data_IF_712832356354
#
_entry.id   IF_712832356354
#
_cell.length_a   1.000
_cell.length_b   1.000
_cell.length_c   1.000
_cell.angle_alpha   90.00
_cell.angle_beta   90.00
_cell.angle_gamma   90.00
#
_symmetry.space_group_name_H-M   'P 1'
#
loop_
_entity.id
_entity.type
_entity.pdbx_description
1 polymer ?
#
# COMPACT_ATOMS: atom_id res chain seq x y z
N UNK A 1 48.00 9.78 5.75
CA UNK A 1 47.39 10.27 4.34
C UNK A 1 47.48 8.92 3.69
N UNK A 2 46.64 9.03 3.05
CA UNK A 2 47.00 7.15 1.97
C UNK A 2 47.16 8.31 0.50
N UNK A 3 48.61 7.66 0.15
CA UNK A 3 49.55 8.12 -0.94
C UNK A 3 48.82 8.31 -2.34
N UNK A 4 48.23 8.94 -2.79
CA UNK A 4 47.16 9.56 -3.66
C UNK A 4 45.83 9.73 -3.90
N UNK A 5 45.43 9.54 -2.78
CA UNK A 5 44.27 10.12 -1.86
C UNK A 5 44.25 11.23 -1.54
N UNK A 6 44.15 12.42 -2.38
CA UNK A 6 43.60 13.35 -1.97
C UNK A 6 42.17 13.91 -1.63
N UNK A 7 41.63 14.96 -1.06
CA UNK A 7 40.57 15.42 -0.09
C UNK A 7 39.51 15.26 -1.37
N UNK A 8 39.43 15.93 -2.22
CA UNK A 8 38.58 15.87 -3.66
C UNK A 8 38.65 14.03 -4.09
N UNK A 9 39.10 13.76 -3.66
CA UNK A 9 39.09 12.03 -4.76
C UNK A 9 38.46 11.81 -2.71
N UNK A 10 38.54 11.54 -1.44
CA UNK A 10 38.09 11.00 -0.53
C UNK A 10 36.76 11.32 -1.12
N UNK A 11 36.12 12.65 -1.19
CA UNK A 11 35.00 13.61 -0.61
C UNK A 11 34.35 12.98 -2.26
N UNK A 12 35.00 12.84 -3.19
CA UNK A 12 34.02 11.80 -4.62
C UNK A 12 34.10 10.39 -4.17
N UNK A 13 34.99 9.45 -3.61
CA UNK A 13 34.43 8.14 -2.80
C UNK A 13 33.71 8.41 -1.92
N UNK A 14 33.50 9.38 -1.06
CA UNK A 14 32.24 8.61 -0.30
C UNK A 14 31.07 9.50 -0.30
N UNK A 15 30.57 10.26 -1.62
CA UNK A 15 29.74 10.50 -1.96
C UNK A 15 29.00 9.76 -2.71
N UNK A 16 30.19 8.58 -3.66
CA UNK A 16 29.65 7.68 -4.51
C UNK A 16 29.31 6.33 -3.18
N UNK A 17 30.23 6.35 -2.44
CA UNK A 17 29.62 5.40 -1.20
C UNK A 17 28.40 5.47 -0.43
N UNK A 18 27.65 6.96 -0.80
CA UNK A 18 26.89 7.37 -0.15
C UNK A 18 25.74 7.36 -1.02
N UNK A 19 25.65 7.21 -2.46
CA UNK A 19 25.35 7.19 -3.08
C UNK A 19 24.46 5.50 -3.80
N UNK A 20 26.21 4.66 -3.83
CA UNK A 20 25.33 3.20 -3.97
C UNK A 20 24.71 2.92 -2.11
N UNK A 21 25.22 3.21 -1.16
CA UNK A 21 24.05 2.77 0.10
C UNK A 21 22.83 3.50 -0.45
N UNK A 22 23.06 4.17 -0.86
CA UNK A 22 21.37 4.76 -1.04
C UNK A 22 20.33 4.66 -1.58
N UNK A 23 21.23 3.68 -3.18
CA UNK A 23 20.13 3.18 -4.08
C UNK A 23 19.85 1.44 -3.93
N UNK A 24 20.03 1.25 -2.47
CA UNK A 24 19.77 -0.16 -2.15
C UNK A 24 18.89 0.45 -0.87
N UNK A 25 18.17 1.59 -0.56
CA UNK A 25 17.51 1.91 0.52
C UNK A 25 16.51 1.90 0.13
N UNK A 26 15.46 1.01 -0.28
CA UNK A 26 13.74 1.18 -0.07
C UNK A 26 12.67 1.68 1.16
N UNK A 27 11.95 2.82 1.20
CA UNK A 27 11.78 3.00 2.16
C UNK A 27 9.91 2.15 1.75
N UNK A 28 9.31 2.75 3.12
CA UNK A 28 7.88 2.11 3.15
C UNK A 28 6.75 3.27 2.20
N UNK A 29 5.78 2.40 1.97
CA UNK A 29 4.75 2.92 0.48
C UNK A 29 4.47 4.13 1.52
N UNK A 30 4.00 3.88 2.84
CA UNK A 30 3.63 5.32 3.44
C UNK A 30 4.47 6.77 4.08
N UNK A 31 5.57 6.22 3.91
CA UNK A 31 6.29 7.27 3.53
C UNK A 31 6.65 8.02 2.13
N UNK A 32 6.62 6.80 1.00
CA UNK A 32 6.99 7.37 -0.43
C UNK A 32 5.93 8.17 -0.78
N UNK A 33 4.52 7.77 -0.75
CA UNK A 33 3.37 8.35 -1.14
C UNK A 33 2.75 9.50 -1.11
N UNK A 34 2.70 10.01 0.43
CA UNK A 34 2.46 11.51 0.78
C UNK A 34 3.99 12.43 0.23
N UNK A 35 4.90 12.03 0.03
CA UNK A 35 5.76 12.72 -0.16
C UNK A 35 5.18 12.74 -1.94
N UNK A 36 5.38 11.96 -2.75
CA UNK A 36 4.87 12.26 -4.25
C UNK A 36 3.74 12.92 -4.63
N UNK A 37 2.83 12.61 -3.66
CA UNK A 37 1.23 13.30 -3.48
C UNK A 37 1.60 14.75 -3.13
N UNK A 38 2.49 15.19 -2.64
CA UNK A 38 2.99 16.80 -2.31
C UNK A 38 3.71 17.33 -3.28
N UNK A 39 4.50 16.72 -3.75
CA UNK A 39 5.50 17.04 -5.11
C UNK A 39 4.39 17.39 -6.38
N UNK A 40 3.59 16.29 -6.47
CA UNK A 40 2.77 16.53 -7.75
C UNK A 40 1.59 17.34 -7.29
N UNK A 41 1.31 17.77 -6.17
CA UNK A 41 0.41 19.12 -5.69
C UNK A 41 0.63 20.19 -5.98
N UNK A 42 2.11 20.50 -5.69
CA UNK A 42 2.92 21.66 -5.91
C UNK A 42 2.92 21.77 -7.69
N UNK A 43 3.52 20.87 -8.32
CA UNK A 43 3.62 20.95 -9.60
C UNK A 43 2.55 20.80 -10.67
N UNK A 44 1.40 19.96 -10.23
CA UNK A 44 0.17 20.66 -10.49
C UNK A 44 -0.59 22.13 -11.02
N UNK A 45 0.14 22.18 -9.75
CA UNK A 45 -0.36 24.06 -10.04
C UNK A 45 0.35 24.83 -10.81
N UNK A 46 1.21 24.69 -11.63
CA UNK A 46 1.83 25.22 -12.84
C UNK A 46 0.87 25.28 -13.99
N UNK A 47 0.96 26.04 -14.62
CA UNK A 47 0.51 26.70 -15.83
C UNK A 47 1.29 25.74 -16.92
N UNK A 48 -0.07 24.84 -17.57
CA UNK A 48 -0.03 24.04 -18.98
C UNK A 48 0.69 22.69 -17.89
N UNK A 49 1.11 22.46 -17.22
CA UNK A 49 1.20 20.88 -16.79
C UNK A 49 -0.14 20.36 -16.77
N UNK A 50 -0.17 18.95 -17.40
CA UNK A 50 -1.01 17.83 -17.54
C UNK A 50 -0.39 16.48 -17.48
N UNK A 51 -1.46 15.58 -16.67
CA UNK A 51 -1.11 14.22 -16.74
C UNK A 51 0.23 13.77 -15.83
N UNK A 52 0.20 14.53 -14.65
CA UNK A 52 1.22 14.17 -13.70
C UNK A 52 0.73 13.03 -12.92
N UNK A 53 1.18 12.13 -13.07
CA UNK A 53 1.13 11.10 -12.49
C UNK A 53 2.14 10.19 -11.30
N UNK A 54 2.68 9.92 -10.84
CA UNK A 54 3.71 9.03 -9.94
C UNK A 54 3.23 7.69 -10.53
N UNK A 55 4.74 7.05 -11.01
CA UNK A 55 4.81 5.75 -11.80
C UNK A 55 5.36 4.66 -11.08
N UNK A 56 6.13 3.57 -11.72
CA UNK A 56 7.18 2.67 -11.04
C UNK A 56 6.63 1.98 -10.03
N UNK A 57 7.26 1.33 -8.79
CA UNK A 57 6.57 0.86 -7.89
C UNK A 57 5.46 1.27 -6.93
N UNK A 58 5.47 2.64 -6.74
CA UNK A 58 4.78 3.73 -6.03
C UNK A 58 2.96 3.18 -6.65
N UNK A 59 3.27 3.51 -8.33
CA UNK A 59 2.06 3.43 -8.76
C UNK A 59 0.78 2.03 -8.47
N UNK A 60 2.08 0.80 -8.15
CA UNK A 60 1.79 -0.52 -8.22
C UNK A 60 1.48 -0.30 -6.93
N UNK A 61 1.50 0.20 -5.95
CA UNK A 61 1.34 0.27 -4.50
C UNK A 61 2.32 -1.12 -3.73
N UNK A 62 3.60 -0.88 -4.00
CA UNK A 62 4.39 -1.92 -3.76
C UNK A 62 4.67 -1.59 -2.42
N UNK A 63 4.63 -2.29 -1.25
CA UNK A 63 4.45 -2.41 0.18
C UNK A 63 6.02 -1.49 0.86
N UNK A 64 7.03 -1.50 -0.48
CA UNK A 64 8.48 -0.71 -0.30
C UNK A 64 8.76 -0.17 -1.94
N UNK A 65 9.01 1.29 -1.78
CA UNK A 65 9.44 2.03 -2.79
C UNK A 65 11.51 2.03 -2.68
N UNK A 66 11.64 2.25 -4.09
CA UNK A 66 12.94 2.57 -4.25
C UNK A 66 13.36 3.75 -4.58
N UNK A 67 13.14 4.55 -5.92
CA UNK A 67 12.82 5.35 -6.02
C UNK A 67 11.37 5.94 -6.70
N UNK A 68 11.04 6.97 -6.73
CA UNK A 68 10.03 7.63 -7.14
C UNK A 68 10.19 8.19 -8.57
N UNK A 69 9.43 7.86 -9.63
CA UNK A 69 9.49 8.33 -10.84
C UNK A 69 7.92 9.21 -10.86
N UNK A 70 8.31 9.96 -11.26
CA UNK A 70 6.90 10.94 -11.72
C UNK A 70 6.94 11.51 -13.42
N UNK A 71 6.13 11.05 -13.71
CA UNK A 71 5.42 11.24 -15.11
C UNK A 71 4.43 11.95 -15.50
N UNK A 72 4.85 13.08 -16.27
CA UNK A 72 3.65 14.53 -17.47
C UNK A 72 4.15 14.59 -18.20
N UNK A 73 3.00 15.64 -18.61
CA UNK A 73 3.15 16.44 -20.31
C UNK A 73 3.13 18.14 -19.59
N UNK A 74 3.63 19.06 -20.39
CA UNK A 74 3.43 20.25 -20.32
C UNK A 74 3.51 21.06 -21.45
N UNK A 75 2.70 22.05 -21.58
CA UNK A 75 3.37 22.98 -22.16
C UNK A 75 4.42 23.47 -22.24
N UNK A 76 5.45 24.03 -21.33
CA UNK A 76 7.21 24.56 -20.81
C UNK A 76 7.05 23.67 -19.78
N UNK A 77 7.87 22.30 -20.32
CA UNK A 77 8.61 21.11 -19.71
C UNK A 77 9.59 22.01 -18.60
N UNK A 78 10.26 23.26 -19.10
CA UNK A 78 12.11 23.21 -18.98
C UNK A 78 11.40 23.98 -17.63
N UNK A 79 10.66 25.05 -17.16
CA UNK A 79 10.10 25.66 -16.89
C UNK A 79 9.85 24.90 -15.15
N UNK A 80 8.52 24.09 -15.52
CA UNK A 80 8.44 22.82 -14.89
C UNK A 80 9.58 21.72 -14.16
N UNK A 81 10.87 21.55 -14.79
CA UNK A 81 11.80 20.61 -14.28
C UNK A 81 12.46 21.86 -13.59
N UNK A 82 12.64 23.31 -13.16
CA UNK A 82 13.18 24.64 -12.71
C UNK A 82 11.89 24.18 -11.64
N UNK A 83 10.76 24.43 -11.54
CA UNK A 83 9.93 24.27 -10.57
C UNK A 83 10.56 23.16 -9.68
N UNK A 84 10.49 21.79 -10.40
CA UNK A 84 10.79 20.67 -9.12
C UNK A 84 12.34 21.04 -9.06
N UNK A 85 13.12 20.76 -9.73
CA UNK A 85 14.57 21.52 -8.80
C UNK A 85 14.78 22.36 -7.30
N UNK A 86 13.62 22.85 -7.06
CA UNK A 86 13.87 23.98 -6.19
C UNK A 86 12.67 23.73 -4.89
N UNK A 87 12.13 22.58 -5.24
CA UNK A 87 11.49 22.21 -4.06
C UNK A 87 12.00 22.18 -2.84
N UNK A 88 11.19 22.69 -2.07
CA UNK A 88 11.79 22.98 -0.43
C UNK A 88 12.24 21.30 0.26
N UNK A 89 11.75 20.40 -0.51
CA UNK A 89 12.35 19.21 0.15
C UNK A 89 13.24 18.61 -0.41
N UNK A 90 14.01 19.23 -1.54
CA UNK A 90 15.36 18.82 -2.36
C UNK A 90 16.32 19.21 -1.62
N UNK A 91 17.42 18.39 -1.46
CA UNK A 91 18.35 17.94 -0.95
C UNK A 91 19.59 18.48 -1.74
N UNK A 92 19.79 17.75 -3.35
CA UNK A 92 20.71 17.35 -3.83
C UNK A 92 19.93 17.26 -5.37
N UNK A 93 20.44 18.12 -6.63
CA UNK A 93 20.04 17.78 -7.42
C UNK A 93 20.93 16.96 -8.76
N UNK A 94 20.67 15.95 -8.74
CA UNK A 94 21.84 14.96 -9.08
C UNK A 94 22.06 15.10 -11.17
N UNK A 95 20.94 15.50 -11.71
CA UNK A 95 20.83 15.83 -12.93
C UNK A 95 19.45 16.51 -13.54
N UNK A 96 19.90 17.46 -14.22
CA UNK A 96 18.80 18.54 -14.58
C UNK A 96 19.02 18.79 -16.56
N UNK A 97 17.93 18.43 -17.01
CA UNK A 97 17.84 18.48 -18.78
C UNK A 97 16.40 19.46 -18.84
N UNK A 98 16.00 19.71 -20.01
CA UNK A 98 15.13 20.67 -20.36
C UNK A 98 13.31 19.82 -19.95
N UNK A 99 14.01 18.29 -20.06
CA UNK A 99 12.35 17.56 -20.29
C UNK A 99 12.84 16.32 -18.72
N UNK A 100 13.90 16.42 -18.22
CA UNK A 100 13.98 15.45 -16.92
C UNK A 100 15.20 15.57 -16.20
N UNK A 101 14.24 15.81 -14.81
CA UNK A 101 15.15 15.98 -13.61
C UNK A 101 15.32 14.62 -13.09
N UNK A 102 16.75 15.09 -11.98
CA UNK A 102 16.50 13.40 -10.89
C UNK A 102 16.89 14.35 -9.52
N UNK A 103 16.01 14.57 -8.25
CA UNK A 103 16.96 15.16 -7.53
C UNK A 103 16.89 13.86 -6.13
N UNK A 104 17.70 14.40 -5.25
CA UNK A 104 17.36 13.24 -3.51
C UNK A 104 16.67 14.41 -2.78
N UNK A 105 16.01 13.83 -2.18
CA UNK A 105 14.79 14.86 -1.17
C UNK A 105 15.90 14.29 0.27
N UNK A 106 15.61 15.55 1.16
CA UNK A 106 15.60 15.07 2.94
C UNK A 106 15.98 13.98 3.40
N UNK A 107 14.66 12.91 2.84
CA UNK A 107 14.48 11.14 3.52
C UNK A 107 15.90 10.95 2.92
N UNK A 108 16.48 11.59 1.93
CA UNK A 108 17.10 10.46 1.12
C UNK A 108 17.14 9.34 0.15
N UNK A 109 15.67 9.87 -0.30
CA UNK A 109 15.29 9.11 -1.58
C UNK A 109 15.42 10.02 -3.16
N UNK A 110 15.17 9.29 -3.84
CA UNK A 110 15.85 9.52 -5.11
C UNK A 110 13.97 9.83 -5.77
N UNK A 111 13.88 11.01 -6.31
CA UNK A 111 12.48 11.50 -7.14
C UNK A 111 13.25 11.79 -8.70
N UNK A 112 12.73 11.00 -9.49
CA UNK A 112 13.29 11.62 -10.77
C UNK A 112 11.31 12.03 -11.57
N UNK A 113 11.56 13.06 -12.38
CA UNK A 113 10.58 13.62 -13.01
C UNK A 113 10.88 13.47 -14.77
N UNK A 114 9.77 13.15 -15.46
CA UNK A 114 10.06 13.41 -16.74
C UNK A 114 8.76 14.14 -17.34
N UNK A 115 8.95 15.26 -17.83
CA UNK A 115 8.02 15.85 -19.30
C UNK A 115 8.26 15.06 -20.28
N UNK A 116 7.00 14.91 -20.96
CA UNK A 116 6.92 14.46 -22.64
C UNK A 116 6.02 15.28 -23.06
N UNK A 117 6.10 14.95 -24.28
CA UNK A 117 4.92 15.52 -25.39
C UNK A 117 3.66 15.06 -25.20
N UNK A 118 2.12 15.98 -25.22
CA UNK A 118 1.02 15.47 -24.72
C UNK A 118 0.35 14.15 -25.10
N UNK A 119 0.93 13.93 -26.56
CA UNK A 119 0.65 12.33 -27.29
C UNK A 119 1.23 10.95 -27.10
N UNK A 120 2.49 11.39 -26.64
CA UNK A 120 2.99 10.22 -25.63
C UNK A 120 2.96 9.62 -24.53
N UNK A 121 2.15 10.31 -23.22
CA UNK A 121 2.27 9.95 -22.23
C UNK A 121 1.93 8.62 -21.90
N UNK A 122 0.70 7.95 -22.36
CA UNK A 122 0.58 6.56 -22.09
C UNK A 122 1.15 5.79 -22.35
N UNK A 123 2.13 5.55 -23.02
CA UNK A 123 3.18 4.73 -23.49
C UNK A 123 4.49 4.99 -22.73
N UNK A 124 4.61 5.86 -22.22
CA UNK A 124 5.70 6.70 -20.76
C UNK A 124 5.01 6.04 -19.96
N UNK A 125 3.80 6.32 -19.45
CA UNK A 125 3.45 5.55 -18.50
C UNK A 125 3.05 4.38 -18.08
N UNK A 126 2.75 3.53 -19.21
CA UNK A 126 2.65 2.00 -18.86
C UNK A 126 3.90 1.52 -19.46
N UNK A 127 5.26 1.98 -19.97
CA UNK A 127 6.55 1.99 -19.54
C UNK A 127 7.19 2.04 -18.25
N UNK A 128 7.34 3.14 -17.82
CA UNK A 128 7.59 3.50 -16.21
C UNK A 128 6.84 2.98 -15.11
N UNK A 129 5.06 2.36 -15.55
CA UNK A 129 5.12 1.96 -14.30
C UNK A 129 5.21 0.06 -14.34
N UNK A 130 5.66 -0.56 -15.21
CA UNK A 130 5.98 -1.54 -15.28
C UNK A 130 5.09 -2.17 -14.63
N UNK A 131 5.30 -3.91 -14.20
CA UNK A 131 6.76 -4.00 -13.52
C UNK A 131 7.96 -4.38 -15.00
N UNK A 132 9.18 -4.73 -14.58
CA UNK A 132 10.05 -4.89 -15.43
C UNK A 132 9.64 -6.40 -16.13
N UNK A 133 9.31 -7.38 -15.28
CA UNK A 133 8.62 -8.72 -15.82
C UNK A 133 7.54 -8.56 -16.39
N UNK A 134 6.97 -7.61 -16.08
CA UNK A 134 5.33 -7.72 -16.77
C UNK A 134 5.48 -7.03 -18.29
N UNK A 135 6.31 -5.78 -18.23
CA UNK A 135 6.86 -5.03 -19.68
C UNK A 135 7.72 -6.10 -20.91
N UNK A 136 8.56 -7.17 -19.85
CA UNK A 136 9.19 -8.26 -20.71
C UNK A 136 7.90 -8.91 -21.46
N UNK A 137 7.47 -9.53 -20.57
CA UNK A 137 5.89 -10.37 -21.11
C UNK A 137 5.38 -9.40 -22.29
N UNK A 138 4.87 -8.68 -21.53
CA UNK A 138 4.36 -8.00 -23.02
C UNK A 138 4.79 -7.28 -23.98
N UNK A 139 6.32 -7.11 -24.04
CA UNK A 139 7.22 -6.70 -25.98
C UNK A 139 7.51 -8.58 -25.86
N UNK A 140 7.27 -9.89 -25.76
CA UNK A 140 7.47 -10.75 -26.23
C UNK A 140 6.07 -10.88 -26.79
N UNK A 141 5.26 -10.47 -26.28
CA UNK A 141 4.09 -10.64 -27.29
C UNK A 141 3.49 -9.90 -28.21
N UNK A 142 3.76 -8.62 -28.17
CA UNK A 142 3.98 -7.60 -28.97
C UNK A 142 5.00 -8.12 -30.22
N UNK A 143 6.04 -8.59 -29.85
CA UNK A 143 6.82 -9.18 -30.85
C UNK A 143 6.44 -10.38 -31.81
N UNK A 144 5.58 -11.07 -31.27
CA UNK A 144 4.76 -12.11 -32.05
C UNK A 144 3.66 -11.78 -32.74
N UNK A 145 3.12 -10.66 -32.52
CA UNK A 145 1.70 -9.95 -33.69
C UNK A 145 2.80 -8.71 -34.21
N UNK A 146 3.60 -8.79 -34.75
CA UNK A 146 4.88 -7.99 -35.39
C UNK A 146 4.62 -6.63 -35.12
N UNK A 147 4.82 -6.41 -33.62
CA UNK A 147 4.70 -4.97 -33.33
C UNK A 147 6.17 -4.83 -32.14
N UNK A 148 6.13 -3.74 -31.88
CA UNK A 148 7.26 -3.28 -31.10
C UNK A 148 6.76 -2.10 -30.10
N UNK A 149 6.61 -2.43 -28.77
CA UNK A 149 6.10 -1.92 -27.75
C UNK A 149 7.85 -0.80 -27.10
N UNK A 150 7.64 0.70 -27.17
CA UNK A 150 8.67 1.03 -26.39
C UNK A 150 7.65 2.32 -25.93
N UNK A 151 8.32 3.90 -24.93
CA UNK A 151 8.26 4.73 -24.28
C UNK A 151 7.21 5.57 -24.89
N UNK A 152 7.81 5.18 -26.37
CA UNK A 152 7.19 6.42 -27.33
C UNK A 152 5.70 5.81 -28.07
N UNK A 153 5.68 4.46 -28.10
CA UNK A 153 4.23 3.96 -28.75
C UNK A 153 4.40 2.55 -28.88
N UNK A 154 3.83 1.67 -30.32
CA UNK A 154 3.91 0.75 -30.65
C UNK A 154 4.27 0.81 -31.82
N UNK A 155 5.21 0.09 -32.30
CA UNK A 155 6.33 0.16 -33.75
C UNK A 155 5.33 -0.83 -34.56
N UNK A 156 4.79 -0.53 -35.64
CA UNK A 156 4.42 -1.95 -36.71
C UNK A 156 5.63 -2.34 -37.12
N UNK A 157 5.84 -3.60 -37.41
CA UNK A 157 7.48 -3.71 -37.59
C UNK A 157 7.70 -3.99 -39.05
N UNK A 158 6.35 -3.97 -39.43
CA UNK A 158 5.93 -3.71 -41.27
C UNK A 158 6.80 -2.50 -42.18
N UNK A 159 5.88 -1.64 -41.05
CA UNK A 159 5.97 -0.43 -42.16
C UNK A 159 6.55 0.65 -41.47
N UNK A 160 7.41 0.62 -40.18
CA UNK A 160 8.34 1.51 -39.45
C UNK A 160 7.01 2.31 -38.42
N UNK A 161 5.83 2.49 -38.40
CA UNK A 161 5.09 3.50 -38.21
C UNK A 161 4.77 3.48 -36.92
N UNK A 162 4.73 4.45 -36.05
CA UNK A 162 4.52 4.32 -34.74
C UNK A 162 3.46 5.03 -34.21
N UNK A 163 2.24 3.83 -33.89
CA UNK A 163 1.06 4.21 -32.89
C UNK A 163 0.92 4.89 -31.91
N UNK A 164 0.15 6.11 -31.72
CA UNK A 164 0.36 6.70 -30.16
C UNK A 164 -0.95 6.52 -29.71
N UNK A 165 -0.96 6.54 -27.95
CA UNK A 165 -2.14 6.18 -27.36
C UNK A 165 -3.12 7.82 -26.51
N UNK A 166 -4.16 7.37 -26.47
CA UNK A 166 -4.30 9.00 -25.42
C UNK A 166 -4.70 8.23 -24.23
N UNK A 167 -4.91 7.15 -23.84
CA UNK A 167 -5.08 6.77 -22.72
C UNK A 167 -5.16 4.89 -22.79
N UNK A 168 -4.35 4.09 -21.49
CA UNK A 168 -3.32 3.12 -21.30
C UNK A 168 -4.95 1.68 -21.93
N UNK A 169 -5.78 1.73 -21.84
CA UNK A 169 -6.84 0.93 -22.18
C UNK A 169 -6.88 0.81 -23.75
N UNK A 170 -6.57 1.64 -24.56
CA UNK A 170 -6.30 2.09 -25.89
C UNK A 170 -4.82 0.95 -26.07
N UNK A 171 -4.17 1.11 -25.77
CA UNK A 171 -2.80 1.05 -25.64
C UNK A 171 -2.87 -0.50 -25.24
N UNK A 172 -3.69 -0.62 -24.29
CA UNK A 172 -3.79 -2.73 -24.13
C UNK A 172 -4.39 -3.44 -25.05
N UNK A 173 -5.84 -2.77 -25.67
CA UNK A 173 -6.70 -3.31 -26.49
C UNK A 173 -5.71 -3.50 -27.68
N UNK A 174 -4.86 -2.51 -28.03
CA UNK A 174 -3.91 -2.98 -29.63
C UNK A 174 -2.89 -4.04 -29.58
N UNK A 175 -2.87 -4.64 -28.61
CA UNK A 175 -2.15 -6.03 -28.28
C UNK A 175 -2.78 -6.81 -27.86
N UNK A 176 -4.46 -6.86 -27.72
CA UNK A 176 -5.65 -7.83 -27.81
C UNK A 176 -5.60 -7.88 -26.29
N UNK A 177 -5.34 -7.21 -25.49
CA UNK A 177 -5.74 -7.28 -24.07
C UNK A 177 -6.52 -6.23 -23.71
N UNK A 178 -7.31 -6.96 -22.53
CA UNK A 178 -8.50 -6.12 -21.05
C UNK A 178 -7.13 -5.08 -20.87
N UNK A 179 -7.71 -3.87 -20.26
CA UNK A 179 -6.84 -2.87 -19.24
C UNK A 179 -6.64 -3.99 -18.28
N UNK A 180 -5.21 -3.69 -17.71
CA UNK A 180 -4.62 -4.39 -16.28
C UNK A 180 -4.08 -3.29 -15.63
N UNK A 181 -4.52 -2.82 -14.46
CA UNK A 181 -4.63 -2.32 -13.69
C UNK A 181 -3.36 -2.08 -13.09
N UNK A 182 -2.48 -1.05 -12.66
CA UNK A 182 -0.90 -1.07 -12.52
C UNK A 182 -0.84 -2.19 -11.33
N UNK A 183 -1.85 -2.26 -10.17
CA UNK A 183 -1.59 -2.99 -9.25
C UNK A 183 -1.25 -4.55 -9.11
N UNK A 184 -1.66 -5.23 -10.37
CA UNK A 184 -1.84 -6.50 -10.94
C UNK A 184 -0.50 -6.60 -11.76
N UNK A 185 0.70 -5.64 -12.56
CA UNK A 185 1.56 -5.66 -12.88
C UNK A 185 2.68 -5.95 -12.44
N UNK A 186 2.78 -7.71 -12.63
CA UNK A 186 3.47 -7.78 -11.64
C UNK A 186 4.11 -9.36 -12.48
N UNK A 187 3.53 -9.74 -13.05
CA UNK A 187 3.98 -11.16 -14.62
C UNK A 187 3.11 -12.59 -13.69
N UNK A 188 2.54 -12.29 -12.95
CA UNK A 188 1.76 -13.30 -12.41
C UNK A 188 0.34 -14.01 -12.41
N UNK A 189 -0.06 -13.69 -13.96
CA UNK A 189 -0.97 -14.18 -14.71
C UNK A 189 -1.94 -13.46 -15.45
N UNK A 190 -1.76 -12.39 -14.70
CA UNK A 190 -2.55 -10.99 -15.86
C UNK A 190 -2.96 -10.81 -17.02
N UNK A 191 -1.37 -11.08 -17.69
CA UNK A 191 -1.42 -11.14 -19.09
C UNK A 191 -2.47 -12.30 -19.58
N UNK A 192 -2.18 -13.48 -19.35
CA UNK A 192 -2.98 -14.65 -19.90
C UNK A 192 -5.13 -13.88 -19.42
N UNK A 193 -4.84 -13.40 -17.86
CA UNK A 193 -6.28 -13.34 -17.72
C UNK A 193 -6.57 -12.22 -18.71
N UNK A 194 -5.96 -11.25 -18.60
CA UNK A 194 -6.28 -9.79 -19.53
C UNK A 194 -6.88 -10.32 -21.45
N UNK A 195 -6.06 -11.63 -21.37
CA UNK A 195 -6.38 -12.07 -22.91
C UNK A 195 -7.53 -12.52 -23.38
N UNK A 196 -7.74 -13.43 -21.94
CA UNK A 196 -9.10 -14.20 -21.73
C UNK A 196 -10.26 -13.45 -21.26
N UNK A 197 -9.78 -11.94 -20.84
CA UNK A 197 -11.08 -11.30 -20.23
C UNK A 197 -11.70 -11.61 -18.92
N UNK A 198 -10.81 -12.05 -18.10
CA UNK A 198 -11.26 -12.45 -17.16
C UNK A 198 -10.52 -11.65 -15.63
N UNK A 199 -9.82 -10.41 -16.07
CA UNK A 199 -9.91 -9.76 -14.74
C UNK A 199 -10.76 -9.17 -14.49
N UNK A 200 -10.90 -9.36 -13.17
CA UNK A 200 -11.91 -8.67 -12.03
C UNK A 200 -11.45 -7.35 -12.07
N UNK A 201 -12.84 -6.34 -11.38
CA UNK A 201 -12.94 -5.20 -10.86
C UNK A 201 -12.35 -5.55 -9.85
N UNK A 202 -11.30 -4.16 -9.36
CA UNK A 202 -10.48 -3.83 -8.05
C UNK A 202 -11.77 -3.41 -7.07
N UNK A 203 -11.39 -3.80 -5.78
CA UNK A 203 -11.61 -2.99 -5.00
C UNK A 203 -11.38 -1.55 -4.86
N UNK A 204 -12.31 -0.57 -4.90
CA UNK A 204 -11.68 1.06 -4.94
C UNK A 204 -12.04 2.05 -3.81
N UNK A 205 -11.39 3.31 -3.32
CA UNK A 205 -11.47 3.58 -2.15
C UNK A 205 -13.01 3.62 -1.72
N UNK A 206 -14.03 4.03 -2.63
CA UNK A 206 -14.90 4.34 -2.74
C UNK A 206 -16.15 3.32 -2.04
N UNK A 207 -15.67 1.93 -2.49
CA UNK A 207 -16.47 1.07 -2.04
C UNK A 207 -15.95 0.54 -0.81
N UNK A 208 -15.10 1.42 -0.02
CA UNK A 208 -15.08 1.01 1.33
C UNK A 208 -16.11 1.54 2.25
N UNK A 209 -16.64 1.04 2.84
CA UNK A 209 -17.89 1.46 3.69
C UNK A 209 -17.76 1.90 5.16
N UNK A 210 -17.04 1.33 5.67
CA UNK A 210 -16.29 1.47 7.32
C UNK A 210 -15.08 1.15 7.24
N UNK A 211 -14.47 1.37 8.25
CA UNK A 211 -13.27 0.28 9.07
C UNK A 211 -13.96 -0.24 10.32
N UNK A 212 -13.05 -1.61 9.94
CA UNK A 212 -13.56 -2.41 11.21
C UNK A 212 -12.98 -2.83 12.11
N UNK A 213 -11.59 -2.08 12.30
CA UNK A 213 -9.98 -2.18 13.45
C UNK A 213 -9.79 -0.78 13.25
N UNK A 214 -10.22 -0.03 14.52
CA UNK A 214 -10.05 1.42 15.35
C UNK A 214 -9.78 1.29 16.87
N UNK A 215 -8.85 2.16 16.93
CA UNK A 215 -8.41 1.94 18.65
C UNK A 215 -9.40 3.11 19.31
N UNK A 216 -9.14 3.44 20.26
CA UNK A 216 -9.92 4.84 21.12
C UNK A 216 -9.24 5.08 22.48
N UNK A 217 -9.32 5.97 22.76
CA UNK A 217 -8.20 6.52 23.77
C UNK A 217 -8.95 5.33 25.57
N UNK A 218 -9.86 4.29 25.02
CA UNK A 218 -10.13 3.26 25.87
C UNK A 218 -9.24 2.37 26.33
N UNK A 219 -8.24 1.90 25.09
CA UNK A 219 -7.08 1.62 25.20
C UNK A 219 -5.81 2.72 24.92
N UNK A 220 -5.43 2.12 23.41
CA UNK A 220 -4.45 3.08 23.03
C UNK A 220 -4.35 3.38 21.90
N UNK A 221 -5.46 3.88 21.38
CA UNK A 221 -5.77 5.28 20.47
C UNK A 221 -5.52 6.82 21.50
N UNK A 222 -5.67 7.68 20.63
CA UNK A 222 -5.77 9.05 21.16
C UNK A 222 -6.80 9.88 21.50
N UNK A 223 -8.12 9.01 20.51
CA UNK A 223 -8.99 9.41 20.36
C UNK A 223 -10.37 9.42 20.97
N UNK A 224 -10.98 10.28 21.46
CA UNK A 224 -12.75 9.85 22.07
C UNK A 224 -13.96 8.90 20.64
N UNK A 225 -14.51 7.90 21.60
CA UNK A 225 -15.09 7.40 20.48
C UNK A 225 -15.86 8.51 19.40
N UNK A 226 -16.62 9.52 19.55
CA UNK A 226 -17.33 10.63 19.10
C UNK A 226 -16.29 11.08 18.44
N UNK A 227 -14.85 11.08 18.72
CA UNK A 227 -14.04 11.83 17.87
C UNK A 227 -13.61 11.01 16.41
N UNK A 228 -13.89 9.83 16.90
CA UNK A 228 -13.67 8.78 15.80
C UNK A 228 -14.59 8.80 14.81
N UNK A 229 -15.91 8.28 15.05
CA UNK A 229 -17.24 8.53 14.62
C UNK A 229 -17.29 9.33 13.38
N UNK A 230 -16.59 11.13 14.07
CA UNK A 230 -17.36 12.09 13.09
C UNK A 230 -16.16 11.87 12.29
N UNK A 231 -14.66 11.58 12.23
CA UNK A 231 -14.01 11.41 11.21
C UNK A 231 -14.24 10.75 10.51
N UNK A 232 -14.38 9.72 10.83
CA UNK A 232 -14.99 8.14 9.79
C UNK A 232 -16.40 8.97 9.04
N UNK A 233 -17.22 10.10 9.53
CA UNK A 233 -18.12 9.89 8.84
C UNK A 233 -17.99 11.25 7.99
N UNK A 234 -16.69 11.80 8.30
CA UNK A 234 -16.28 12.85 7.24
C UNK A 234 -15.40 12.00 6.29
N UNK A 235 -15.00 11.17 6.50
CA UNK A 235 -14.80 10.18 5.30
C UNK A 235 -15.67 9.75 4.27
N UNK A 236 -16.74 9.75 4.66
CA UNK A 236 -17.73 9.21 3.67
C UNK A 236 -18.29 7.79 4.23
N UNK A 237 -17.50 7.17 5.39
CA UNK A 237 -17.92 6.03 5.66
C UNK A 237 -19.38 5.80 6.43
N UNK A 238 -20.03 4.88 6.17
CA UNK A 238 -21.46 4.36 6.90
C UNK A 238 -21.28 3.51 8.31
N UNK A 239 -19.64 2.98 8.43
CA UNK A 239 -19.89 2.43 9.62
C UNK A 239 -18.77 2.11 10.41
N UNK A 240 -18.28 2.29 11.95
CA UNK A 240 -16.98 2.42 12.36
C UNK A 240 -16.33 0.67 13.09
N UNK A 241 -16.40 -0.12 13.34
CA UNK A 241 -16.02 -1.19 14.51
C UNK A 241 -14.84 0.04 15.83
N UNK A 242 -15.45 0.07 17.43
CA UNK A 242 -14.15 0.19 17.64
C UNK A 242 -14.22 -0.74 18.61
N UNK A 243 -12.77 -1.17 18.12
CA UNK A 243 -11.94 -2.73 18.69
C UNK A 243 -10.58 -2.51 19.64
N UNK A 244 -10.70 -1.88 20.53
CA UNK A 244 -9.74 -1.61 21.75
C UNK A 244 -9.17 -3.05 21.98
N UNK A 245 -8.07 -2.79 22.79
CA UNK A 245 -7.40 -4.55 23.54
C UNK A 245 -7.84 -4.85 24.55
N UNK A 246 -8.16 -6.15 24.53
CA UNK A 246 -8.19 -6.83 25.93
C UNK A 246 -7.53 -6.72 26.65
N UNK A 247 -7.81 -7.40 27.94
CA UNK A 247 -6.78 -7.20 28.86
C UNK A 247 -5.84 -7.74 28.89
N UNK A 248 -5.14 -8.61 28.28
CA UNK A 248 -3.89 -9.37 28.38
C UNK A 248 -2.91 -8.14 27.72
N UNK A 249 -3.10 -7.57 26.80
CA UNK A 249 -2.46 -6.41 26.62
C UNK A 249 -2.15 -5.17 27.89
N UNK A 250 -1.94 -5.36 28.73
CA UNK A 250 -1.76 -4.83 29.89
C UNK A 250 -0.84 -3.86 29.64
N UNK A 251 0.20 -3.41 28.64
CA UNK A 251 1.85 -2.92 28.01
C UNK A 251 -0.03 -1.51 27.67
N UNK A 252 -1.23 -1.94 26.45
CA UNK A 252 -1.69 -0.86 25.80
C UNK A 252 -3.05 -0.75 26.32
N UNK A 253 -2.95 -0.63 28.26
CA UNK A 253 -4.46 -0.18 29.21
C UNK A 253 -5.57 -1.50 28.66
N UNK A 254 -5.32 -2.43 28.04
CA UNK A 254 -6.17 -3.53 27.67
C UNK A 254 -7.57 -3.15 28.63
N UNK A 255 -8.61 -3.68 28.04
CA UNK A 255 -9.79 -3.53 28.86
C UNK A 255 -10.01 -4.44 29.82
N UNK A 256 -10.80 -4.84 30.44
CA UNK A 256 -11.34 -5.53 31.41
C UNK A 256 -12.88 -5.92 31.02
N UNK A 257 -13.79 -7.42 31.37
CA UNK A 257 -14.67 -7.40 31.32
C UNK A 257 -15.43 -6.45 31.69
N UNK A 258 -15.41 -5.60 32.71
CA UNK A 258 -16.08 -4.45 33.16
C UNK A 258 -15.79 -3.62 32.58
N UNK A 259 -14.70 -2.61 32.14
CA UNK A 259 -14.53 -2.29 31.16
C UNK A 259 -14.87 -1.99 30.07
N UNK A 260 -14.96 -2.96 29.14
CA UNK A 260 -15.70 -3.66 27.76
C UNK A 260 -17.09 -3.02 28.17
N UNK A 261 -17.71 -3.42 29.02
CA UNK A 261 -19.27 -3.01 29.61
C UNK A 261 -19.31 -1.47 29.68
N UNK A 262 -18.77 -0.90 30.11
CA UNK A 262 -18.69 0.48 29.89
C UNK A 262 -18.88 0.93 28.81
N UNK A 263 -17.42 0.26 28.41
CA UNK A 263 -17.13 0.81 26.44
C UNK A 263 -17.93 0.57 25.73
N UNK A 264 -19.39 -0.37 25.30
CA UNK A 264 -20.03 -0.76 24.95
C UNK A 264 -21.83 0.10 25.31
N UNK A 265 -21.71 0.38 26.58
CA UNK A 265 -22.71 1.58 27.10
C UNK A 265 -22.30 2.71 26.14
N UNK A 266 -21.53 3.02 26.46
CA UNK A 266 -20.71 4.49 26.09
C UNK A 266 -21.33 4.66 24.29
N UNK A 267 -20.58 3.50 23.51
CA UNK A 267 -20.81 2.96 22.02
C UNK A 267 -22.39 3.49 21.96
N UNK A 268 -23.17 2.94 22.15
CA UNK A 268 -24.34 2.78 22.47
C UNK A 268 -25.62 3.99 22.97
N UNK A 269 -24.74 5.16 23.42
CA UNK A 269 -25.64 6.61 23.87
C UNK A 269 -24.84 7.10 22.84
N UNK A 270 -23.63 7.19 22.42
CA UNK A 270 -22.96 7.83 21.07
C UNK A 270 -23.63 7.27 19.54
N UNK A 271 -24.00 6.24 19.52
CA UNK A 271 -25.18 5.68 18.49
C UNK A 271 -26.67 6.55 18.44
N UNK A 272 -27.14 6.97 19.54
CA UNK A 272 -28.19 7.35 19.56
C UNK A 272 -28.39 9.09 19.16
N UNK A 273 -27.06 9.48 20.06
CA UNK A 273 -26.78 11.27 19.71
C UNK A 273 -26.41 11.36 18.05
N UNK A 274 -25.62 10.38 17.94
CA UNK A 274 -24.76 10.97 16.70
C UNK A 274 -25.45 9.93 14.98
N UNK A 275 -25.48 10.94 14.10
CA UNK A 275 -26.86 10.28 12.77
C UNK A 275 -25.65 10.12 11.60
N UNK A 276 -25.61 9.38 10.67
CA UNK A 276 -25.53 9.62 9.53
C UNK A 276 -24.01 8.20 9.63
N UNK A 277 -23.34 7.41 10.50
CA UNK A 277 -22.73 6.47 11.24
C UNK A 277 -23.52 5.48 12.50
N UNK A 278 -23.16 4.94 12.08
CA UNK A 278 -23.13 3.04 12.61
C UNK A 278 -22.24 3.07 13.55
N UNK A 279 -22.18 3.07 14.78
CA UNK A 279 -20.79 2.85 15.30
C UNK A 279 -20.75 1.07 16.11
N UNK A 280 -19.91 0.31 15.67
CA UNK A 280 -19.98 -1.52 15.87
C UNK A 280 -19.50 -1.65 17.69
N UNK A 281 -19.76 -1.94 18.58
CA UNK A 281 -19.25 -2.91 19.76
C UNK A 281 -18.00 -4.28 19.21
N UNK A 282 -17.09 -3.46 19.10
CA UNK A 282 -15.99 -4.55 19.00
C UNK A 282 -15.04 -4.75 20.20
N UNK A 283 -14.18 -5.77 19.95
CA UNK A 283 -12.83 -5.88 20.63
C UNK A 283 -11.62 -6.23 20.07
N UNK A 284 -10.63 -5.99 20.17
CA UNK A 284 -9.24 -6.68 19.50
C UNK A 284 -9.07 -7.97 20.81
N UNK A 285 -9.52 -9.16 20.67
CA UNK A 285 -9.04 -10.06 21.49
C UNK A 285 -7.91 -10.43 20.99
N UNK A 286 -6.91 -10.70 22.38
CA UNK A 286 -5.36 -11.75 21.96
C UNK A 286 -5.94 -13.05 22.05
N UNK A 287 -5.27 -13.43 21.25
CA UNK A 287 -5.16 -15.19 21.14
C UNK A 287 -3.92 -15.88 21.81
N UNK A 288 -4.53 -16.09 22.95
CA UNK A 288 -3.11 -16.77 24.02
C UNK A 288 -2.62 -17.69 23.19
N UNK A 289 -1.30 -17.88 23.91
CA UNK A 289 -0.13 -18.87 23.69
C UNK A 289 -0.91 -19.61 23.33
N UNK A 290 -1.32 -20.91 24.13
CA UNK A 290 -2.48 -22.15 24.21
C UNK A 290 -3.56 -21.91 23.00
N UNK A 291 -3.98 -20.77 22.16
CA UNK A 291 -4.85 -20.50 20.86
C UNK A 291 -6.64 -20.83 21.61
N UNK A 292 -6.44 -20.21 23.09
CA UNK A 292 -7.82 -19.55 23.44
C UNK A 292 -7.50 -18.19 23.53
N UNK A 293 -9.02 -17.62 23.30
CA UNK A 293 -9.49 -16.12 23.11
C UNK A 293 -9.16 -15.24 24.94
N UNK A 294 -8.65 -14.23 25.13
CA UNK A 294 -8.94 -13.67 26.23
C UNK A 294 -9.71 -13.18 26.61
N UNK A 295 -10.90 -13.69 26.82
CA UNK A 295 -12.21 -13.52 27.07
C UNK A 295 -13.59 -14.97 27.04
N UNK A 296 -14.06 -14.78 27.96
CA UNK A 296 -14.74 -16.16 28.00
C UNK A 296 -15.93 -15.84 27.12
N UNK A 297 -16.61 -16.79 26.75
CA UNK A 297 -17.56 -17.03 25.37
C UNK A 297 -18.97 -15.87 25.22
N UNK A 298 -18.98 -16.26 26.77
CA UNK A 298 -20.23 -15.16 27.51
C UNK A 298 -19.91 -14.21 27.01
N UNK A 299 -18.72 -13.42 27.44
CA UNK A 299 -18.62 -12.27 27.27
C UNK A 299 -18.68 -11.76 25.48
N UNK A 300 -17.85 -12.80 24.77
CA UNK A 300 -18.13 -12.54 23.31
C UNK A 300 -19.00 -12.63 22.71
N UNK A 301 -19.69 -13.25 23.09
CA UNK A 301 -21.28 -12.98 22.81
C UNK A 301 -22.16 -11.94 22.57
N UNK A 302 -21.29 -11.09 23.60
CA UNK A 302 -22.17 -9.73 23.57
C UNK A 302 -21.90 -8.39 22.76
N UNK A 303 -21.01 -9.19 21.62
CA UNK A 303 -19.96 -8.09 21.30
C UNK A 303 -20.49 -8.06 19.73
N UNK A 304 -20.46 -7.05 18.80
CA UNK A 304 -21.18 -7.22 17.24
C UNK A 304 -19.75 -7.55 16.54
N UNK A 305 -18.39 -6.94 17.00
CA UNK A 305 -17.45 -7.41 15.90
C UNK A 305 -16.51 -8.06 16.70
N UNK A 306 -15.83 -8.94 16.91
CA UNK A 306 -14.58 -9.73 17.43
C UNK A 306 -13.37 -9.96 16.30
N UNK A 307 -12.42 -8.96 16.63
CA UNK A 307 -11.59 -9.34 16.15
C UNK A 307 -10.21 -10.22 16.69
N UNK A 308 -9.91 -11.69 16.46
CA UNK A 308 -8.58 -11.82 17.01
C UNK A 308 -6.97 -11.67 16.70
N UNK A 309 -6.42 -11.68 17.40
CA UNK A 309 -5.09 -11.03 17.16
C UNK A 309 -4.17 -11.91 18.02
N UNK A 310 -2.63 -12.17 17.09
CA UNK A 310 -1.57 -12.63 18.21
C UNK A 310 -0.50 -11.41 18.35
N UNK A 311 -0.66 -11.47 19.68
CA UNK A 311 0.30 -10.21 20.16
C UNK A 311 1.66 -10.54 20.74
N UNK A 312 1.18 -12.10 21.59
CA UNK A 312 2.43 -12.81 22.61
C UNK A 312 3.10 -14.00 21.85
N UNK A 313 4.24 -14.39 22.63
CA UNK A 313 4.75 -15.92 22.10
C UNK A 313 4.75 -15.87 20.52
N UNK A 314 5.04 -14.91 20.14
CA UNK A 314 5.29 -15.14 18.55
C UNK A 314 6.84 -15.80 17.56
N UNK A 315 7.40 -16.30 18.83
CA UNK A 315 8.75 -17.23 18.44
C UNK A 315 8.36 -18.76 18.49
N UNK A 316 6.84 -19.03 19.05
CA UNK A 316 6.62 -20.60 18.20
C UNK A 316 6.87 -20.67 16.94
N UNK A 317 6.72 -22.55 16.80
CA UNK A 317 7.08 -22.91 15.46
C UNK A 317 6.16 -22.93 14.64
N UNK A 318 6.45 -22.99 13.38
CA UNK A 318 5.33 -23.17 12.43
C UNK A 318 4.39 -23.44 12.90
N UNK A 319 4.24 -25.14 13.20
CA UNK A 319 3.22 -25.97 12.92
C UNK A 319 2.06 -25.77 14.85
N UNK A 320 3.19 -25.05 15.95
CA UNK A 320 2.45 -24.95 17.02
C UNK A 320 1.33 -23.47 17.08
N UNK A 321 1.89 -22.65 15.66
CA UNK A 321 1.63 -20.97 15.71
C UNK A 321 0.27 -21.18 15.04
N UNK A 322 0.16 -22.33 13.89
CA UNK A 322 -0.61 -22.89 12.88
C UNK A 322 -1.75 -23.35 13.78
N UNK A 323 -1.64 -24.13 14.34
CA UNK A 323 -2.97 -24.54 15.54
C UNK A 323 -3.65 -23.81 16.57
N UNK A 324 -2.66 -22.87 16.87
CA UNK A 324 -3.07 -22.25 17.73
C UNK A 324 -4.13 -21.06 17.07
N UNK A 325 -3.77 -20.41 15.88
CA UNK A 325 -4.52 -19.40 15.27
C UNK A 325 -5.82 -20.34 14.86
N UNK A 326 -5.81 -21.19 13.92
CA UNK A 326 -6.75 -22.39 13.93
C UNK A 326 -7.56 -22.50 15.13
N UNK A 327 -7.24 -22.84 15.61
CA UNK A 327 -8.32 -22.73 17.68
C UNK A 327 -8.70 -21.38 17.64
N UNK A 328 -8.27 -20.44 17.55
CA UNK A 328 -9.35 -19.24 17.48
C UNK A 328 -10.18 -19.08 16.54
N UNK A 329 -9.70 -19.21 15.45
CA UNK A 329 -10.51 -19.33 14.47
C UNK A 329 -12.12 -20.06 14.45
N UNK A 330 -11.90 -21.23 15.31
CA UNK A 330 -12.59 -22.44 15.63
C UNK A 330 -13.56 -21.55 17.01
N UNK A 331 -13.49 -20.86 17.06
CA UNK A 331 -14.11 -20.30 18.24
C UNK A 331 -15.34 -19.45 17.55
N UNK A 332 -16.68 -19.87 17.80
CA UNK A 332 -17.83 -19.40 17.07
C UNK A 332 -18.37 -18.00 17.00
N UNK A 333 -17.71 -17.01 18.06
CA UNK A 333 -17.64 -15.27 17.89
C UNK A 333 -16.19 -14.84 16.81
N UNK A 334 -15.74 -15.96 16.81
CA UNK A 334 -14.23 -14.89 15.53
C UNK A 334 -14.87 -14.36 14.64
N UNK A 335 -14.90 -13.20 14.57
CA UNK A 335 -15.74 -12.63 12.90
C UNK A 335 -14.45 -12.75 12.00
N UNK A 336 -13.21 -11.97 12.84
CA UNK A 336 -12.15 -11.50 11.78
C UNK A 336 -10.66 -11.96 12.54
N UNK A 337 -9.77 -12.05 11.87
CA UNK A 337 -8.40 -12.41 12.32
C UNK A 337 -7.42 -10.78 11.55
N UNK A 338 -7.20 -10.90 12.75
CA UNK A 338 -5.95 -9.15 12.68
C UNK A 338 -4.74 -9.73 12.15
N UNK A 339 -4.54 -8.89 11.09
CA UNK A 339 -2.90 -8.70 10.88
C UNK A 339 -2.06 -10.16 10.81
N UNK A 340 -2.92 -10.92 9.88
CA UNK A 340 -2.37 -12.49 10.35
C UNK A 340 -0.57 -13.20 10.51
N UNK A 341 0.33 -12.39 10.10
CA UNK A 341 1.49 -12.09 10.07
C UNK A 341 2.49 -11.65 11.26
N UNK A 342 1.61 -10.65 12.01
CA UNK A 342 2.49 -9.77 12.84
C UNK A 342 3.19 -9.23 12.16
N UNK A 343 3.58 -9.15 10.87
CA UNK A 343 5.05 -8.30 10.73
C UNK A 343 4.59 -6.66 10.70
N UNK A 344 5.90 -6.03 11.13
CA UNK A 344 6.34 -4.61 10.75
C UNK A 344 7.48 -4.15 10.04
N UNK A 345 6.76 -3.63 8.78
CA UNK A 345 7.96 -3.28 8.34
C UNK A 345 9.14 -2.92 8.47
N UNK A 346 10.03 -3.54 8.16
CA UNK A 346 11.41 -2.43 8.89
C UNK A 346 12.10 -2.84 10.31
N UNK A 347 10.91 -3.35 11.23
CA UNK A 347 11.35 -3.69 12.73
C UNK A 347 11.28 -4.79 12.79
N UNK A 348 10.07 -5.85 12.45
CA UNK A 348 9.45 -7.23 12.92
C UNK A 348 9.10 -7.93 11.83
N UNK A 349 10.24 -9.23 11.24
CA UNK A 349 9.62 -10.24 10.83
C UNK A 349 8.26 -10.81 10.90
N UNK A 350 7.66 -11.05 9.92
CA UNK A 350 6.69 -12.29 9.68
C UNK A 350 6.69 -13.62 10.82
N UNK A 351 5.66 -13.73 11.86
CA UNK A 351 5.43 -15.13 12.87
C UNK A 351 5.55 -16.11 11.36
N UNK A 352 5.97 -17.73 11.45
CA UNK A 352 5.89 -18.70 11.45
C UNK A 352 4.35 -19.24 11.61
N UNK A 353 4.41 -19.08 10.08
CA UNK A 353 2.55 -19.70 9.84
C UNK A 353 2.66 -20.55 8.93
N UNK A 354 1.90 -21.43 8.61
CA UNK A 354 1.25 -22.10 7.78
C UNK A 354 -0.15 -21.52 7.17
N UNK A 355 -0.42 -19.99 5.94
CA UNK A 355 -1.15 -19.16 5.53
C UNK A 355 -2.10 -19.92 4.82
N UNK A 356 -1.93 -21.31 3.89
CA UNK A 356 -2.74 -21.96 3.52
C UNK A 356 -3.81 -22.79 4.24
N UNK A 357 -3.34 -23.25 5.52
CA UNK A 357 -4.12 -24.01 5.88
C UNK A 357 -5.13 -22.98 7.12
N UNK A 358 -4.62 -21.67 7.30
CA UNK A 358 -5.01 -20.83 8.20
C UNK A 358 -6.56 -20.36 7.28
N UNK A 359 -6.13 -20.05 5.66
CA UNK A 359 -6.77 -19.83 4.94
C UNK A 359 -7.93 -20.55 5.16
N UNK A 360 -7.85 -22.43 4.77
CA UNK A 360 -8.45 -23.00 4.95
C UNK A 360 -9.54 -23.12 6.13
N UNK A 361 -9.24 -22.75 7.15
CA UNK A 361 -9.69 -22.62 8.78
C UNK A 361 -10.94 -21.23 8.69
N UNK A 362 -10.19 -20.03 7.94
CA UNK A 362 -11.43 -19.20 7.69
C UNK A 362 -11.80 -19.31 7.06
N UNK A 363 -12.14 -20.28 5.44
CA UNK A 363 -13.12 -20.55 4.85
C UNK A 363 -14.33 -21.37 5.58
N UNK A 364 -13.78 -22.38 6.63
CA UNK A 364 -14.90 -23.41 7.00
C UNK A 364 -15.43 -22.71 7.84
N UNK A 365 -15.04 -21.78 9.09
CA UNK A 365 -14.94 -20.64 10.03
C UNK A 365 -15.70 -19.83 9.42
N UNK A 366 -15.89 -19.21 8.65
CA UNK A 366 -16.43 -17.81 8.08
C UNK A 366 -16.02 -16.80 8.86
N UNK A 367 -14.70 -17.13 9.09
CA UNK A 367 -13.42 -16.17 9.66
C UNK A 367 -13.14 -14.89 8.65
N UNK A 368 -13.31 -13.61 8.67
CA UNK A 368 -12.77 -12.96 7.54
C UNK A 368 -10.92 -12.34 8.18
N UNK A 369 -9.86 -12.30 6.81
CA UNK A 369 -8.67 -12.22 7.37
C UNK A 369 -8.94 -11.10 6.96
N UNK A 370 -8.00 -9.99 7.96
CA UNK A 370 -7.65 -8.64 8.09
C UNK A 370 -6.79 -7.94 6.46
N UNK A 371 -6.59 -7.24 5.67
CA UNK A 371 -5.91 -6.61 4.90
C UNK A 371 -5.63 -5.40 6.28
N UNK A 372 -4.58 -5.17 7.00
CA UNK A 372 -4.26 -4.26 7.80
C UNK A 372 -4.11 -2.88 7.02
N UNK A 373 -4.56 -2.09 6.79
CA UNK A 373 -3.79 -1.05 5.89
C UNK A 373 -2.51 0.05 7.08
N UNK A 374 -2.52 -0.24 8.24
CA UNK A 374 -1.76 0.48 8.73
C UNK A 374 -0.20 0.70 7.72
N UNK A 375 0.55 1.79 7.45
CA UNK A 375 1.81 1.95 7.27
C UNK A 375 3.05 1.36 7.03
N UNK A 376 2.71 0.54 8.46
CA UNK A 376 4.01 0.05 9.17
C UNK A 376 4.26 -1.50 8.96
N UNK A 377 2.44 -1.97 8.59
CA UNK A 377 2.12 -3.39 8.68
C UNK A 377 1.51 -3.39 7.25
N UNK A 378 0.89 -3.75 6.21
CA UNK A 378 0.48 -3.49 4.96
C UNK A 378 0.01 -5.04 5.22
N UNK A 379 -0.25 -5.95 6.45
CA UNK A 379 -0.72 -7.18 6.25
C UNK A 379 -2.08 -7.76 6.28
N UNK A 380 -2.53 -8.29 5.38
CA UNK A 380 -1.91 -9.47 4.57
C UNK A 380 -1.98 -8.92 3.52
N UNK A 381 -0.60 -9.59 2.78
CA UNK A 381 -0.49 -9.47 1.12
C UNK A 381 -1.22 -10.17 0.12
N UNK A 382 -1.18 -9.50 -0.91
CA UNK A 382 -2.00 -10.26 -2.08
C UNK A 382 -1.25 -11.53 -2.80
N UNK A 383 -0.29 -12.07 -2.40
CA UNK A 383 0.28 -13.22 -2.60
C UNK A 383 0.22 -14.75 -1.63
N UNK A 384 -0.56 -14.46 -0.79
CA UNK A 384 -0.70 -15.73 0.40
C UNK A 384 -1.65 -16.44 0.10
#
# INVERSE_FOLDING_TARGET
SLYRLGEKTADNILRHIQTVRRKDKRIPLGEALPLAEEIVAVLKGLPGVRNLIPAGSLRRFKETIGDIDIMGTADDPESVIKAFVRLPQVEEVLAQGSTKASVIVKSGLQVDLRMVEHDSFCSLLQHFTGSKEHNVALRERAVKQGLSLSEYGITVAKTGETEKFANEEDFYKRIGLQYIPPELREARGEIEMAEKKTLTKLIEVFDIKGDLHVHTEWSDGHESIEAMANAAKACGYKYLAITDHSAGRGIAHGLTAERLRQQMAEIKEVNKKLKGIRIFTGIEVDIRADGALDYPDELLSEIEVVVAAVHSAMGQDKDKMTKRIIQALENPHTDILAHPTCRLLGEREPIEIDIEEVLKAAVRTNTALEINAMPDRLDLKDIH
#
